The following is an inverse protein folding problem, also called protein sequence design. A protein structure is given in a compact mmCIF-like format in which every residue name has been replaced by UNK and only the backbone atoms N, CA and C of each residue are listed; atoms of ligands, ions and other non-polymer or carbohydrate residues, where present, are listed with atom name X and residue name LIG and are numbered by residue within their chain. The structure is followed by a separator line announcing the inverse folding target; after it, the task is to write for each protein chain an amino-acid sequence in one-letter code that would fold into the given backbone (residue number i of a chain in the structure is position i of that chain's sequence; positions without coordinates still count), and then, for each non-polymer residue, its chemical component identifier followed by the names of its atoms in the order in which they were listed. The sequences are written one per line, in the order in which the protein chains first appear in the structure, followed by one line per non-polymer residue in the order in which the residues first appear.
data_IF_111520527862
#
_entry.id   IF_111520527862
#
_cell.length_a   1.000
_cell.length_b   1.000
_cell.length_c   1.000
_cell.angle_alpha   90.00
_cell.angle_beta   90.00
_cell.angle_gamma   90.00
#
_symmetry.space_group_name_H-M   'P 1'
#
loop_
_entity.id
_entity.type
_entity.pdbx_description
1 polymer ?
#
# COMPACT_ATOMS: atom_id res chain seq x y z
N UNK A 1 15.87 15.29 -1.14
CA UNK A 1 16.80 14.61 -1.20
C UNK A 1 15.50 13.31 -2.36
N UNK A 2 16.34 12.85 -3.30
CA UNK A 2 15.39 11.49 -4.12
C UNK A 2 15.37 10.56 -3.54
N UNK A 3 14.14 9.99 -3.32
CA UNK A 3 14.19 8.81 -2.93
C UNK A 3 13.71 7.84 -4.65
N UNK A 4 14.23 6.39 -4.09
CA UNK A 4 14.42 5.32 -5.18
C UNK A 4 13.04 5.85 -5.94
N UNK A 5 11.51 5.89 -5.43
CA UNK A 5 10.05 6.12 -6.10
C UNK A 5 10.31 7.55 -6.84
N UNK A 6 10.99 8.79 -6.84
CA UNK A 6 11.71 9.50 -7.96
C UNK A 6 11.33 9.38 -9.44
N UNK A 7 11.65 7.80 -9.83
CA UNK A 7 12.04 7.44 -11.22
C UNK A 7 10.22 7.14 -11.53
N UNK A 8 9.47 6.45 -10.93
CA UNK A 8 8.31 6.43 -11.28
C UNK A 8 7.80 7.54 -11.56
N UNK A 9 7.56 8.70 -11.10
CA UNK A 9 7.17 10.38 -10.99
C UNK A 9 7.72 10.72 -12.37
N UNK A 10 8.93 10.18 -12.97
CA UNK A 10 9.17 10.85 -13.61
C UNK A 10 8.70 9.75 -15.28
N UNK A 11 9.03 8.58 -15.19
CA UNK A 11 8.22 7.87 -16.25
C UNK A 11 6.21 8.13 -16.07
N UNK A 12 6.20 8.65 -14.98
CA UNK A 12 4.42 9.03 -15.64
C UNK A 12 3.93 10.10 -16.12
N UNK A 13 5.36 11.02 -15.80
CA UNK A 13 4.94 12.09 -16.62
C UNK A 13 5.31 12.57 -18.02
N UNK A 14 6.93 11.46 -18.25
CA UNK A 14 6.95 11.32 -19.68
C UNK A 14 5.31 10.82 -20.58
N UNK A 15 4.54 9.63 -19.88
CA UNK A 15 3.96 9.54 -20.53
C UNK A 15 1.93 10.16 -20.87
N UNK A 16 2.02 11.28 -20.18
CA UNK A 16 1.45 12.14 -19.79
C UNK A 16 1.74 13.09 -20.93
N UNK A 17 2.72 13.49 -20.51
CA UNK A 17 3.63 15.23 -21.95
C UNK A 17 3.21 14.57 -22.68
N UNK A 18 2.64 13.07 -23.49
CA UNK A 18 2.55 12.74 -24.83
C UNK A 18 1.10 12.91 -25.08
N UNK A 19 0.35 13.31 -24.34
CA UNK A 19 -1.03 13.42 -24.21
C UNK A 19 -1.37 14.74 -24.97
N UNK A 20 -2.23 15.25 -25.52
CA UNK A 20 -2.75 16.35 -26.14
C UNK A 20 -3.96 16.97 -25.68
N UNK A 21 -3.82 16.56 -23.87
CA UNK A 21 -4.56 17.11 -23.40
C UNK A 21 -4.83 17.43 -21.59
N UNK A 22 -5.24 18.79 -21.05
CA UNK A 22 -4.53 18.77 -19.93
C UNK A 22 -4.97 18.09 -18.82
N UNK A 23 -4.20 17.91 -17.90
CA UNK A 23 -4.13 16.69 -17.15
C UNK A 23 -3.67 17.48 -15.51
N UNK A 24 -3.92 16.61 -14.36
CA UNK A 24 -3.43 16.69 -13.09
C UNK A 24 -3.07 15.31 -12.45
N UNK A 25 -1.53 15.51 -11.85
CA UNK A 25 -1.72 14.54 -10.84
C UNK A 25 -1.68 14.30 -9.31
N UNK A 26 -2.47 13.35 -8.59
CA UNK A 26 -2.24 13.65 -7.22
C UNK A 26 -1.62 12.38 -6.77
N UNK A 27 -0.29 12.54 -6.28
CA UNK A 27 0.67 11.88 -4.92
C UNK A 27 -0.10 11.22 -4.35
N UNK A 28 0.23 9.89 -3.84
CA UNK A 28 0.39 9.43 -2.73
C UNK A 28 0.92 9.45 -1.47
N UNK A 29 2.02 10.07 -1.55
CA UNK A 29 2.85 10.57 -0.60
C UNK A 29 2.87 12.72 -0.73
N UNK A 30 1.80 13.04 -1.66
CA UNK A 30 1.90 14.31 -1.29
C UNK A 30 1.15 15.00 0.46
N UNK A 31 1.55 16.32 0.64
CA UNK A 31 1.12 17.29 1.81
C UNK A 31 -0.07 17.89 1.22
N UNK A 32 -0.83 18.28 2.23
CA UNK A 32 -2.45 19.02 2.50
C UNK A 32 -2.17 20.17 1.53
N UNK A 33 -1.27 20.67 1.01
CA UNK A 33 -1.02 21.77 0.30
C UNK A 33 -0.86 21.58 -1.39
N UNK A 34 -0.33 19.93 -1.55
CA UNK A 34 -0.34 19.47 -2.80
C UNK A 34 -0.93 19.09 -3.09
N UNK A 35 -2.41 19.23 -2.46
CA UNK A 35 -3.55 18.58 -2.84
C UNK A 35 -3.80 16.93 -2.31
N UNK A 36 -4.15 16.76 -1.82
CA UNK A 36 -4.84 14.95 -0.89
C UNK A 36 -5.92 14.22 -2.14
N UNK A 37 -5.75 12.86 -2.16
CA UNK A 37 -6.95 12.07 -2.70
C UNK A 37 -7.21 11.40 -1.47
N UNK A 38 -8.46 10.69 -1.49
CA UNK A 38 -8.59 9.46 -0.62
C UNK A 38 -7.95 7.98 -1.50
N UNK A 39 -7.02 8.03 -1.68
CA UNK A 39 -6.28 6.95 -3.18
C UNK A 39 -7.25 5.91 -2.96
N UNK A 40 -7.38 4.98 -1.39
CA UNK A 40 -8.24 3.95 -1.35
C UNK A 40 -9.41 3.96 -2.02
N UNK A 41 -10.19 4.94 -1.66
CA UNK A 41 -11.34 4.75 -2.68
C UNK A 41 -11.70 5.17 -3.73
N UNK A 42 -10.65 5.50 -4.45
CA UNK A 42 -10.22 5.97 -5.88
C UNK A 42 -10.05 4.88 -6.23
N UNK A 43 -9.15 3.62 -5.82
CA UNK A 43 -9.06 2.35 -6.14
C UNK A 43 -10.33 1.17 -5.71
N UNK A 44 -10.96 1.71 -5.13
CA UNK A 44 -12.31 0.63 -5.15
C UNK A 44 -13.24 1.27 -6.53
N UNK A 45 -13.27 2.49 -6.90
CA UNK A 45 -14.44 2.87 -7.31
C UNK A 45 -13.97 3.02 -9.03
N UNK A 46 -12.77 2.63 -9.19
CA UNK A 46 -12.19 2.59 -10.50
C UNK A 46 -11.77 0.93 -11.00
N UNK A 47 -12.45 0.23 -10.27
CA UNK A 47 -12.37 -1.19 -9.95
C UNK A 47 -11.13 -2.09 -10.27
N UNK A 48 -10.08 -0.90 -9.60
CA UNK A 48 -8.65 -1.25 -9.46
C UNK A 48 -8.30 -2.43 -8.40
N UNK A 49 -9.08 -2.83 -6.82
CA UNK A 49 -8.72 -3.04 -5.77
C UNK A 49 -10.14 -3.05 -5.00
N UNK A 50 -10.49 -4.23 -4.56
CA UNK A 50 -11.34 -4.25 -3.25
C UNK A 50 -10.65 -3.18 -1.92
N UNK A 51 -11.15 -2.39 -1.61
CA UNK A 51 -11.23 -1.85 -0.41
C UNK A 51 -11.83 -2.45 0.89
N UNK A 52 -10.95 -3.14 1.62
CA UNK A 52 -11.28 -4.40 2.45
C UNK A 52 -11.49 -3.73 4.07
N UNK A 53 -12.51 -3.86 4.40
CA UNK A 53 -13.39 -3.33 5.95
C UNK A 53 -12.32 -4.21 6.73
N UNK A 54 -11.99 -5.80 7.06
CA UNK A 54 -11.24 -6.31 7.68
C UNK A 54 -9.99 -5.93 7.85
N UNK A 55 -9.25 -5.53 6.77
CA UNK A 55 -7.95 -4.77 6.70
C UNK A 55 -7.42 -3.96 6.46
N UNK A 56 -8.38 -2.87 6.38
CA UNK A 56 -8.34 -1.64 5.92
C UNK A 56 -7.36 -1.34 4.93
N UNK A 57 -6.89 -2.44 4.06
CA UNK A 57 -6.29 -2.47 3.02
C UNK A 57 -7.28 -2.29 1.51
N UNK A 58 -6.18 -1.89 0.51
CA UNK A 58 -6.98 -2.66 -0.69
C UNK A 58 -6.35 -3.15 -1.72
N UNK A 59 -7.36 -4.29 -1.52
CA UNK A 59 -6.66 -5.72 -1.97
C UNK A 59 -6.88 -5.97 -3.71
N UNK A 60 -5.30 -6.19 -4.40
CA UNK A 60 -5.91 -6.50 -6.07
C UNK A 60 -5.79 -7.72 -5.86
N UNK A 61 -6.88 -8.09 -6.82
CA UNK A 61 -7.01 -9.78 -7.37
C UNK A 61 -5.91 -10.45 -7.50
N UNK A 62 -4.96 -9.69 -8.01
CA UNK A 62 -3.62 -10.46 -8.32
C UNK A 62 -2.47 -10.77 -7.39
N UNK A 63 -1.95 -9.17 -6.98
CA UNK A 63 -1.04 -8.61 -5.74
C UNK A 63 -2.10 -9.50 -4.55
N UNK A 64 -3.03 -9.35 -3.80
CA UNK A 64 -3.03 -9.33 -2.67
C UNK A 64 -2.98 -8.05 -2.23
N UNK A 65 -2.44 -8.04 -1.12
CA UNK A 65 -2.20 -6.88 0.11
C UNK A 65 -0.92 -6.65 -0.44
N UNK A 66 0.31 -7.46 -1.41
CA UNK A 66 1.59 -7.18 -1.88
C UNK A 66 1.71 -5.74 -2.81
N UNK A 67 0.92 -4.93 -2.92
CA UNK A 67 1.34 -3.45 -4.01
C UNK A 67 0.63 -2.47 -2.85
N UNK A 68 0.87 -1.22 -3.87
CA UNK A 68 0.73 0.19 -3.46
C UNK A 68 0.33 1.39 -4.54
N UNK A 69 -0.53 1.91 -4.06
CA UNK A 69 -0.64 3.12 -4.74
C UNK A 69 0.00 4.41 -5.07
N UNK A 70 -0.05 4.74 -5.84
CA UNK A 70 1.16 5.66 -6.37
C UNK A 70 0.74 7.17 -6.75
N UNK A 71 -0.75 7.09 -7.58
CA UNK A 71 -1.03 8.60 -8.09
C UNK A 71 -1.93 8.30 -8.74
N UNK A 72 -3.12 9.40 -8.60
CA UNK A 72 -4.30 9.76 -9.86
C UNK A 72 -4.07 10.76 -10.54
N UNK A 73 -4.54 10.25 -11.51
CA UNK A 73 -4.40 11.17 -12.76
C UNK A 73 -5.45 11.67 -13.07
N UNK A 74 -5.45 12.81 -13.28
CA UNK A 74 -7.04 13.64 -13.71
C UNK A 74 -6.63 14.37 -14.82
N UNK A 75 -7.59 14.06 -16.14
CA UNK A 75 -7.30 14.21 -17.15
C UNK A 75 -8.66 15.14 -17.89
N UNK A 76 -8.30 16.17 -18.25
CA UNK A 76 -9.23 17.38 -18.56
C UNK A 76 -9.76 16.84 -19.90
N UNK A 77 -10.69 16.34 -20.00
CA UNK A 77 -11.59 15.43 -21.52
C UNK A 77 -13.27 15.81 -21.35
N UNK A 78 -13.57 16.36 -22.53
CA UNK A 78 -15.50 15.93 -22.58
C UNK A 78 -15.96 15.10 -22.11
N UNK A 79 -16.94 15.21 -21.17
CA UNK A 79 -17.79 14.43 -20.31
C UNK A 79 -18.54 13.04 -21.42
N UNK A 80 -18.79 13.77 -22.70
CA UNK A 80 -19.30 13.03 -24.04
C UNK A 80 -18.77 12.44 -24.71
N UNK A 81 -17.15 12.18 -24.39
CA UNK A 81 -15.97 11.13 -24.77
C UNK A 81 -16.41 10.21 -23.97
N UNK A 82 -16.69 9.87 -22.89
CA UNK A 82 -16.35 8.90 -21.77
C UNK A 82 -17.92 7.81 -21.97
N UNK A 83 -17.69 7.46 -23.12
CA UNK A 83 -18.65 6.06 -23.45
C UNK A 83 -18.59 4.93 -22.39
N UNK A 84 -17.94 4.95 -21.30
CA UNK A 84 -17.59 3.83 -20.35
C UNK A 84 -18.81 3.71 -19.25
N UNK A 85 -19.09 2.30 -19.32
CA UNK A 85 -20.04 1.71 -17.56
C UNK A 85 -18.66 2.16 -16.65
N UNK A 86 -19.50 2.70 -15.87
CA UNK A 86 -19.27 2.30 -13.94
C UNK A 86 -18.06 1.00 -14.13
N UNK A 87 -16.88 1.03 -13.81
CA UNK A 87 -16.47 -0.35 -13.65
C UNK A 87 -16.94 -0.94 -12.30
N UNK A 88 -17.25 -2.52 -12.32
CA UNK A 88 -18.07 -3.33 -11.34
C UNK A 88 -17.00 -3.22 -9.89
N UNK A 89 -17.67 -3.35 -8.91
CA UNK A 89 -17.40 -3.09 -7.58
C UNK A 89 -16.15 -4.44 -7.86
N UNK A 90 -15.17 -4.77 -7.21
CA UNK A 90 -14.20 -6.14 -7.41
C UNK A 90 -14.57 -6.35 -6.20
N UNK A 91 -15.02 -7.74 -6.45
CA UNK A 91 -15.19 -8.88 -5.37
C UNK A 91 -14.18 -9.01 -3.83
N UNK A 92 -14.04 -9.32 -2.75
CA UNK A 92 -13.54 -9.22 -2.02
C UNK A 92 -12.64 -10.84 -2.33
N UNK A 93 -11.17 -10.64 -2.12
CA UNK A 93 -10.41 -11.61 -2.47
C UNK A 93 -10.28 -12.89 -1.14
N UNK A 94 -10.62 -12.33 0.11
CA UNK A 94 -10.99 -12.78 1.62
C UNK A 94 -12.12 -14.07 1.44
N UNK A 95 -11.19 -15.21 1.75
CA UNK A 95 -12.25 -16.50 2.60
C UNK A 95 -12.81 -16.06 3.84
N UNK A 96 -14.30 -16.39 4.01
CA UNK A 96 -14.42 -16.37 5.35
C UNK A 96 -13.29 -16.34 6.96
N UNK A 97 -12.40 -17.57 6.74
CA UNK A 97 -11.57 -17.13 8.07
C UNK A 97 -10.57 -16.67 7.67
N UNK A 98 -9.89 -16.16 6.49
CA UNK A 98 -9.10 -14.87 6.21
C UNK A 98 -9.65 -13.92 7.12
N UNK A 99 -10.90 -13.26 6.95
CA UNK A 99 -11.62 -12.36 7.32
C UNK A 99 -11.84 -12.24 8.82
N UNK A 100 -11.96 -13.27 9.47
CA UNK A 100 -11.99 -13.71 10.87
C UNK A 100 -10.80 -13.44 11.66
N UNK A 101 -9.90 -13.97 10.61
CA UNK A 101 -7.84 -13.69 11.00
C UNK A 101 -7.61 -12.00 10.87
N UNK A 102 -7.89 -11.56 9.61
CA UNK A 102 -7.72 -10.47 9.42
C UNK A 102 -8.33 -9.40 10.30
N UNK A 103 -9.43 -8.95 10.75
CA UNK A 103 -9.98 -8.51 12.14
C UNK A 103 -9.34 -8.25 13.20
N UNK A 104 -8.98 -9.37 13.90
CA UNK A 104 -7.85 -9.81 14.67
C UNK A 104 -6.85 -9.55 14.84
N UNK A 105 -5.88 -9.38 13.43
CA UNK A 105 -4.72 -8.95 13.79
C UNK A 105 -4.69 -7.33 13.27
N UNK A 106 -5.64 -6.56 12.73
CA UNK A 106 -6.23 -5.26 12.32
C UNK A 106 -6.37 -4.82 13.73
N UNK A 107 -6.64 -5.41 14.95
CA UNK A 107 -7.30 -4.68 16.02
C UNK A 107 -5.49 -4.84 16.69
N UNK A 108 -4.79 -6.01 16.28
CA UNK A 108 -3.22 -5.99 17.40
C UNK A 108 -2.44 -4.50 16.19
N UNK A 109 -2.72 -4.26 15.09
CA UNK A 109 -1.66 -3.26 14.05
C UNK A 109 -1.98 -2.13 14.57
N UNK A 110 -3.40 -1.76 15.03
CA UNK A 110 -4.03 -0.29 15.31
C UNK A 110 -3.77 0.23 16.90
N UNK A 111 -3.49 -0.87 17.40
CA UNK A 111 -3.02 -1.12 19.03
C UNK A 111 -1.74 -0.42 19.07
N UNK A 112 -1.87 0.72 20.21
CA UNK A 112 -0.52 1.69 20.33
C UNK A 112 0.63 0.88 20.96
N UNK A 113 1.62 1.03 20.64
CA UNK A 113 2.79 0.45 21.06
C UNK A 113 3.06 -0.19 21.86
N UNK A 114 3.06 -1.19 22.92
CA UNK A 114 2.73 -1.51 24.65
C UNK A 114 4.40 -0.60 24.99
N UNK A 115 4.41 0.46 25.49
CA UNK A 115 5.42 0.83 26.31
C UNK A 115 4.89 0.14 27.91
N UNK A 116 5.74 -1.17 27.98
CA UNK A 116 5.46 -1.44 29.41
C UNK A 116 7.25 -2.48 29.22
N UNK A 117 7.73 -0.89 30.28
CA UNK A 117 8.95 -1.35 30.46
C UNK A 117 8.48 -2.59 31.90
N UNK A 118 9.40 -3.70 32.05
CA UNK A 118 8.31 -3.95 33.36
C UNK A 118 9.38 -3.21 33.88
N UNK A 119 8.76 -2.68 35.66
CA UNK A 119 9.39 -1.81 36.35
C UNK A 119 9.84 -2.15 38.03
N UNK A 120 10.41 -4.11 37.39
CA UNK A 120 10.87 -4.84 38.26
C UNK A 120 11.25 -5.69 37.61
N UNK A 121 13.06 -6.12 38.00
CA UNK A 121 13.90 -6.70 37.28
C UNK A 121 13.43 -8.13 37.16
N UNK A 122 13.76 -8.53 35.48
CA UNK A 122 14.21 -9.65 34.93
C UNK A 122 14.49 -9.65 33.99
N UNK A 123 16.05 -9.61 33.16
CA UNK A 123 16.65 -9.57 32.29
C UNK A 123 16.21 -10.60 31.26
N UNK A 124 14.82 -10.68 30.53
CA UNK A 124 14.46 -11.66 29.70
C UNK A 124 14.66 -10.75 28.43
N UNK A 125 15.68 -11.28 27.54
CA UNK A 125 15.91 -10.28 26.22
C UNK A 125 14.45 -10.77 25.39
N UNK A 126 13.13 -9.98 25.90
CA UNK A 126 12.18 -9.94 24.56
C UNK A 126 12.74 -8.85 24.02
N UNK A 127 12.68 -8.74 22.87
CA UNK A 127 13.07 -8.45 22.22
C UNK A 127 11.43 -7.56 21.88
N UNK A 128 11.82 -6.15 21.41
CA UNK A 128 10.45 -5.47 21.43
C UNK A 128 10.42 -5.51 19.88
N UNK A 129 9.39 -6.40 19.37
CA UNK A 129 8.53 -6.76 17.90
C UNK A 129 8.29 -5.37 18.00
N UNK A 130 9.17 -4.45 16.08
CA UNK A 130 8.80 -3.08 16.06
C UNK A 130 7.93 -3.57 15.10
N UNK A 131 6.74 -2.21 15.33
CA UNK A 131 5.49 -1.51 15.21
C UNK A 131 4.89 -2.48 13.82
N UNK A 132 5.68 -2.36 12.96
CA UNK A 132 5.43 -2.93 11.57
C UNK A 132 5.11 -3.91 11.47
N UNK A 133 5.84 -4.91 12.33
CA UNK A 133 5.77 -6.54 12.09
C UNK A 133 4.02 -7.06 12.36
N UNK A 134 3.40 -6.38 12.95
CA UNK A 134 1.69 -6.35 13.26
C UNK A 134 1.50 -6.15 11.40
N UNK A 135 1.50 -5.43 10.72
CA UNK A 135 1.09 -4.58 9.38
C UNK A 135 2.04 -5.59 8.69
N UNK A 136 2.52 -6.58 9.00
CA UNK A 136 3.20 -7.38 8.43
C UNK A 136 2.38 -8.77 8.27
N UNK A 137 1.81 -8.81 9.43
CA UNK A 137 1.48 -9.90 9.58
C UNK A 137 -0.19 -9.87 9.21
N UNK A 138 -0.67 -8.74 8.75
CA UNK A 138 -1.81 -8.49 8.68
C UNK A 138 -1.91 -8.78 7.30
N UNK A 139 -0.97 -8.04 6.13
CA UNK A 139 -0.73 -8.43 5.12
C UNK A 139 -0.50 -10.06 4.91
N UNK A 140 0.10 -10.63 5.38
CA UNK A 140 0.00 -12.10 5.15
C UNK A 140 -0.89 -12.95 5.46
N UNK A 141 -2.03 -12.39 6.14
CA UNK A 141 -3.20 -13.03 6.44
C UNK A 141 -4.04 -12.89 4.95
N UNK A 142 -3.96 -12.51 4.15
CA UNK A 142 -4.66 -12.64 2.59
C UNK A 142 -3.68 -13.20 1.74
N UNK A 143 -4.02 -14.40 1.66
CA UNK A 143 -3.39 -15.83 0.46
C UNK A 143 -3.45 -15.70 -0.92
N UNK A 144 -4.46 -14.82 -1.29
CA UNK A 144 -4.70 -14.08 -3.13
C UNK A 144 -3.05 -13.28 -2.84
N UNK A 145 -2.34 -13.85 -3.95
CA UNK A 145 -1.24 -12.62 -4.44
C UNK A 145 0.13 -12.65 -3.32
N UNK A 146 0.04 -13.81 -2.84
CA UNK A 146 1.05 -14.12 -1.70
C UNK A 146 2.34 -14.64 -2.83
N UNK A 147 2.42 -15.26 -3.79
CA UNK A 147 3.64 -15.50 -4.82
C UNK A 147 4.33 -13.91 -4.97
N UNK A 148 3.58 -12.47 -4.94
CA UNK A 148 3.83 -11.46 -5.10
C UNK A 148 4.34 -11.07 -3.56
N UNK A 149 4.52 -11.67 -2.72
CA UNK A 149 4.93 -10.83 -1.55
C UNK A 149 6.37 -10.46 -1.87
N UNK A 150 6.40 -9.27 -0.81
CA UNK A 150 7.76 -8.43 -1.12
C UNK A 150 8.77 -9.09 -0.72
N UNK A 151 10.27 -9.06 -1.41
CA UNK A 151 11.20 -9.92 -0.27
C UNK A 151 11.31 -9.11 0.50
N UNK A 152 12.11 -9.97 1.68
CA UNK A 152 12.78 -9.54 3.14
C UNK A 152 13.50 -8.23 2.55
N UNK A 153 14.72 -7.61 1.57
CA UNK A 153 15.21 -6.41 1.69
C UNK A 153 14.21 -5.73 1.64
N UNK A 154 12.90 -5.50 0.73
CA UNK A 154 11.93 -5.14 -0.01
C UNK A 154 10.86 -4.59 1.30
N UNK A 155 10.56 -5.40 2.00
CA UNK A 155 9.85 -5.12 3.46
C UNK A 155 10.64 -4.39 4.46
N UNK A 156 12.16 -4.89 4.41
CA UNK A 156 13.17 -4.33 5.57
C UNK A 156 13.10 -2.87 5.11
N UNK A 157 13.35 -2.27 3.65
CA UNK A 157 13.17 -0.87 3.16
C UNK A 157 12.06 -0.27 3.48
N UNK A 158 10.77 -0.88 3.13
CA UNK A 158 9.57 -0.52 3.32
C UNK A 158 9.31 0.40 4.82
N UNK A 159 9.48 -0.83 5.81
CA UNK A 159 9.08 -0.87 6.91
C UNK A 159 9.80 -0.18 8.19
N UNK A 160 11.34 -0.50 7.55
CA UNK A 160 12.25 0.20 8.74
C UNK A 160 13.32 1.27 7.97
N UNK A 161 13.11 1.48 6.59
CA UNK A 161 14.26 2.81 5.74
C UNK A 161 15.86 2.18 5.77
N UNK A 162 15.71 0.88 5.60
CA UNK A 162 17.23 0.02 5.36
C UNK A 162 17.77 0.28 4.37
N UNK A 163 18.40 1.03 4.16
CA UNK A 163 19.25 1.82 3.25
C UNK A 163 19.91 0.49 2.28
N UNK A 164 20.79 -0.64 3.26
CA UNK A 164 21.60 -1.44 3.22
C UNK A 164 20.78 -2.53 3.11
N UNK A 165 19.44 -2.93 3.13
CA UNK A 165 18.73 -4.06 2.45
C UNK A 165 17.86 -3.29 0.43
N UNK A 166 17.91 -1.98 0.59
CA UNK A 166 17.72 -0.91 -0.58
C UNK A 166 18.90 -1.49 -1.81
N UNK A 167 20.19 -1.53 -0.95
CA UNK A 167 21.08 -1.41 -2.15
C UNK A 167 21.29 -2.72 -2.72
N UNK A 168 21.27 -3.78 -1.71
CA UNK A 168 21.30 -5.27 -2.29
C UNK A 168 19.97 -5.64 -3.22
N UNK A 169 19.01 -5.41 -3.13
CA UNK A 169 18.08 -5.41 -3.94
C UNK A 169 18.32 -4.52 -5.37
N UNK A 170 19.11 -3.86 -5.46
CA UNK A 170 19.40 -3.16 -6.51
C UNK A 170 20.61 -3.77 -7.03
N UNK A 171 21.21 -4.30 -6.56
CA UNK A 171 22.33 -5.69 -7.22
C UNK A 171 21.96 -6.29 -7.74
N UNK A 172 20.46 -7.05 -6.88
CA UNK A 172 20.16 -8.49 -7.68
C UNK A 172 18.75 -8.46 -9.23
N UNK A 173 18.89 -6.83 -9.20
CA UNK A 173 17.88 -6.35 -10.51
C UNK A 173 18.65 -6.46 -11.65
#
# INVERSE_FOLDING_TARGET
MRTPLTNVSAVCRDVLDGLDVAYSVYWSCASADEGIVAMQRVAEVSGVAHLCPATHLCLHPVYGAWWSLRAVVVVDIPCDDLCMERPSVMPSPLSALERERAENLLAEALSPPTSKQPENGSADNKVQEHPSLAWIRLRDVVTAGREYRFSDDQIAYHYRKDRRALNRALDEM
#
